data_IF_969428412972
#
_entry.id   IF_969428412972
#
_cell.length_a   1.000
_cell.length_b   1.000
_cell.length_c   1.000
_cell.angle_alpha   90.00
_cell.angle_beta   90.00
_cell.angle_gamma   90.00
#
_symmetry.space_group_name_H-M   'P 1'
#
loop_
_entity.id
_entity.type
_entity.pdbx_description
1 polymer ?
#
# COMPACT_ATOMS: atom_id res chain seq x y z
N UNK A 1 10.34 -17.93 -3.66
CA UNK A 1 10.40 -18.44 -2.52
C UNK A 1 9.41 -17.59 -1.54
N UNK A 2 7.81 -17.59 -1.44
CA UNK A 2 6.99 -16.91 -1.17
C UNK A 2 7.60 -15.99 0.00
N UNK A 3 7.59 -14.83 0.51
CA UNK A 3 8.18 -14.49 1.59
C UNK A 3 7.20 -14.10 2.75
N UNK A 4 6.95 -15.12 2.83
CA UNK A 4 5.64 -15.00 4.07
C UNK A 4 5.94 -13.83 5.46
N UNK A 5 5.20 -12.71 5.39
CA UNK A 5 5.08 -11.69 6.83
C UNK A 5 5.38 -12.84 7.93
N UNK A 6 6.13 -12.60 8.91
CA UNK A 6 6.41 -13.23 9.92
C UNK A 6 5.58 -12.44 11.05
N UNK A 7 4.63 -12.42 12.12
CA UNK A 7 3.95 -11.87 12.89
C UNK A 7 4.68 -11.36 13.86
N UNK A 8 5.45 -10.17 14.26
CA UNK A 8 6.19 -9.51 15.56
C UNK A 8 7.30 -8.86 15.00
N UNK A 9 7.95 -9.38 13.79
CA UNK A 9 9.21 -8.62 13.37
C UNK A 9 8.83 -7.67 11.94
N UNK A 10 9.77 -6.45 12.12
CA UNK A 10 9.33 -5.39 10.73
C UNK A 10 10.15 -6.45 9.58
N UNK A 11 9.65 -6.79 8.45
CA UNK A 11 9.99 -6.57 7.66
C UNK A 11 10.79 -5.71 6.53
N UNK A 12 12.30 -6.28 5.92
CA UNK A 12 12.53 -4.92 5.32
C UNK A 12 12.03 -3.84 4.59
N UNK A 13 10.88 -4.19 4.30
CA UNK A 13 9.83 -2.99 3.68
C UNK A 13 8.90 -2.63 4.25
N UNK A 14 9.21 -2.37 5.12
CA UNK A 14 8.31 -1.48 6.43
C UNK A 14 8.29 -0.51 6.07
N UNK A 15 7.43 0.38 5.54
CA UNK A 15 7.51 2.15 5.21
C UNK A 15 6.84 2.17 3.72
N UNK A 16 6.95 0.97 2.80
CA UNK A 16 7.11 1.16 1.57
C UNK A 16 5.66 1.35 0.97
N UNK A 17 4.60 0.88 1.58
CA UNK A 17 3.18 0.82 1.65
C UNK A 17 3.50 2.53 1.57
N UNK A 18 4.08 3.12 2.64
CA UNK A 18 3.85 4.62 3.12
C UNK A 18 4.37 5.57 1.30
N UNK A 19 5.30 4.71 1.33
CA UNK A 19 6.48 5.58 0.05
C UNK A 19 5.60 5.70 -1.40
N UNK A 20 5.07 4.77 -1.61
CA UNK A 20 3.83 4.28 -2.33
C UNK A 20 3.07 5.49 -2.79
N UNK A 21 2.13 5.73 -1.35
CA UNK A 21 1.17 6.49 -1.32
C UNK A 21 1.69 8.26 -1.19
N UNK A 22 3.32 8.18 -0.67
CA UNK A 22 3.45 9.71 -1.34
C UNK A 22 4.03 10.02 -2.42
N UNK A 23 4.47 9.04 -3.81
CA UNK A 23 4.35 9.19 -4.74
C UNK A 23 3.41 9.59 -5.79
N UNK A 24 2.29 8.60 -5.24
CA UNK A 24 0.76 9.14 -5.90
C UNK A 24 0.72 10.44 -6.09
N UNK A 25 0.49 10.99 -4.95
CA UNK A 25 -0.01 12.23 -4.77
C UNK A 25 1.28 13.44 -4.49
N UNK A 26 2.56 12.95 -4.93
CA UNK A 26 3.57 14.24 -4.52
C UNK A 26 3.31 15.16 -5.48
N UNK A 27 2.96 15.16 -6.80
CA UNK A 27 2.97 15.90 -7.78
C UNK A 27 1.79 16.95 -7.38
N UNK A 28 -0.22 15.74 -7.04
CA UNK A 28 -1.55 16.86 -6.55
C UNK A 28 -1.47 16.29 -5.56
N UNK A 29 -1.28 17.23 -4.35
CA UNK A 29 -1.97 16.46 -3.50
C UNK A 29 -2.79 16.29 -2.80
N UNK A 30 -4.23 17.03 -3.50
CA UNK A 30 -5.25 17.13 -3.08
C UNK A 30 -6.05 16.78 -4.20
N UNK A 31 -5.42 16.23 -4.97
CA UNK A 31 -5.82 15.16 -6.15
C UNK A 31 -6.69 13.63 -5.97
N UNK A 32 -6.58 13.35 -7.33
CA UNK A 32 -7.54 11.57 -6.71
C UNK A 32 -6.79 10.99 -7.96
N UNK A 33 -5.88 9.95 -7.77
CA UNK A 33 -6.12 8.51 -8.10
C UNK A 33 -7.04 7.77 -8.78
N UNK A 34 -6.62 6.50 -9.79
CA UNK A 34 -7.30 5.66 -9.84
C UNK A 34 -6.79 4.34 -9.47
N UNK A 35 -7.19 3.04 -9.09
CA UNK A 35 -6.96 2.22 -8.81
C UNK A 35 -5.70 1.39 -9.73
N UNK A 36 -5.56 2.09 -11.17
CA UNK A 36 -4.84 1.45 -12.03
C UNK A 36 -3.47 2.25 -11.94
N UNK A 37 -3.68 3.38 -11.21
CA UNK A 37 -2.79 4.49 -10.82
C UNK A 37 -1.76 3.82 -9.62
N UNK A 38 -2.39 3.41 -8.74
CA UNK A 38 -2.11 2.56 -7.63
C UNK A 38 -1.19 1.35 -8.29
N UNK A 39 -1.66 0.54 -8.51
CA UNK A 39 -1.11 -0.62 -9.71
C UNK A 39 -0.37 -0.36 -10.19
N UNK A 40 0.33 0.65 -11.28
CA UNK A 40 1.41 0.94 -11.85
C UNK A 40 1.98 1.62 -10.99
N UNK A 41 2.18 2.31 -9.99
CA UNK A 41 3.27 2.88 -8.86
C UNK A 41 3.74 2.16 -8.13
N UNK A 42 2.73 0.64 -7.70
CA UNK A 42 3.21 -0.82 -7.02
C UNK A 42 4.49 -1.46 -8.06
N UNK A 43 4.57 -1.45 -9.37
CA UNK A 43 5.28 -1.94 -10.16
C UNK A 43 6.59 -0.73 -10.39
N UNK A 44 6.29 0.22 -10.18
CA UNK A 44 7.25 1.21 -10.40
C UNK A 44 7.94 1.23 -8.99
N UNK A 45 7.52 1.33 -7.96
CA UNK A 45 8.27 1.02 -6.75
C UNK A 45 8.59 -0.14 -6.74
N UNK A 46 8.26 -0.96 -7.54
CA UNK A 46 8.91 -2.89 -7.19
C UNK A 46 8.99 -3.29 -5.91
N UNK A 47 7.06 -2.93 -5.41
CA UNK A 47 6.52 -3.52 -4.37
C UNK A 47 6.76 -5.37 -3.77
N UNK A 48 7.26 -5.79 -2.94
CA UNK A 48 7.25 -6.80 -2.24
C UNK A 48 6.35 -8.00 -2.75
N UNK A 49 5.81 -9.22 -3.35
CA UNK A 49 4.69 -9.87 -2.88
C UNK A 49 3.46 -9.59 -1.93
N UNK A 50 4.30 -9.59 -0.81
CA UNK A 50 2.82 -9.74 0.03
C UNK A 50 2.38 -8.26 -0.13
N UNK A 51 3.00 -7.32 -0.79
CA UNK A 51 2.64 -5.93 -0.98
C UNK A 51 1.94 -5.37 -2.14
N UNK A 52 2.59 -5.60 -2.95
CA UNK A 52 1.73 -6.23 -3.97
C UNK A 52 -0.31 -6.58 -4.28
N UNK A 53 -0.31 -8.04 -3.09
CA UNK A 53 -1.24 -8.21 -2.89
C UNK A 53 -2.58 -6.91 -1.87
N UNK A 54 -1.67 -6.28 -1.05
CA UNK A 54 -2.24 -5.47 -0.57
C UNK A 54 -2.85 -4.50 -1.51
N UNK A 55 -2.27 -4.39 -2.58
CA UNK A 55 -2.53 -3.39 -3.79
C UNK A 55 -3.67 -3.60 -4.67
N UNK A 56 -3.50 -5.27 -4.68
CA UNK A 56 -4.77 -5.87 -5.60
C UNK A 56 -5.99 -5.86 -5.04
N UNK A 57 -5.83 -5.82 -3.62
CA UNK A 57 -7.14 -6.29 -3.23
C UNK A 57 -8.17 -4.86 -2.88
N UNK A 58 -7.18 -3.80 -3.71
CA UNK A 58 -7.86 -2.66 -2.96
C UNK A 58 -9.04 -2.26 -4.12
N UNK A 59 -10.60 -2.17 -3.33
CA UNK A 59 -11.35 -2.22 -4.01
C UNK A 59 -11.52 -1.26 -5.55
N UNK A 60 -11.80 -1.56 -6.76
CA UNK A 60 -12.19 -0.54 -8.08
C UNK A 60 -13.00 0.96 -7.78
N UNK A 61 -12.26 1.94 -7.74
CA UNK A 61 -12.68 3.35 -7.26
C UNK A 61 -11.54 4.46 -7.98
N UNK A 62 -12.06 5.61 -7.59
CA UNK A 62 -10.94 7.14 -7.72
C UNK A 62 -10.92 7.27 -5.93
N UNK A 63 -9.64 7.47 -5.77
CA UNK A 63 -9.17 7.95 -4.03
C UNK A 63 -8.49 9.22 -4.13
N UNK A 64 -9.32 10.12 -3.38
CA UNK A 64 -8.42 11.30 -2.54
C UNK A 64 -7.43 10.47 -1.46
N UNK A 65 -5.92 10.47 -1.02
CA UNK A 65 -5.16 10.37 -0.46
C UNK A 65 -5.77 9.54 0.95
N UNK A 66 -6.55 10.95 1.83
CA UNK A 66 -7.02 9.71 2.96
C UNK A 66 -8.07 8.39 2.92
N UNK A 67 -8.82 8.50 1.16
CA UNK A 67 -9.69 7.35 1.54
C UNK A 67 -8.42 6.34 0.78
N UNK A 68 -7.53 7.17 -0.24
CA UNK A 68 -6.62 5.24 -0.72
C UNK A 68 -6.20 4.23 0.41
N UNK A 69 -5.33 5.57 1.71
CA UNK A 69 -5.26 5.31 3.10
C UNK A 69 -6.11 4.35 4.02
N UNK A 70 -7.27 4.54 3.95
CA UNK A 70 -8.19 3.72 4.40
C UNK A 70 -8.71 2.31 3.84
N UNK A 71 -8.55 2.47 2.71
CA UNK A 71 -8.37 1.33 1.89
C UNK A 71 -7.32 0.05 2.89
N UNK A 72 -5.77 0.73 2.58
CA UNK A 72 -4.98 0.11 2.32
C UNK A 72 -4.54 -0.10 3.85
N UNK A 73 -4.97 0.53 4.63
CA UNK A 73 -4.95 -0.01 6.05
C UNK A 73 -5.90 -1.29 6.59
N UNK A 74 -6.81 -0.79 6.06
CA UNK A 74 -8.04 -1.97 6.27
C UNK A 74 -7.84 -3.50 5.81
N UNK A 75 -6.83 -3.42 4.76
CA UNK A 75 -6.53 -4.51 3.93
C UNK A 75 -5.22 -4.91 5.00
N UNK A 76 -4.39 -4.36 5.21
CA UNK A 76 -3.07 -4.42 6.40
C UNK A 76 -3.53 -5.20 7.64
N UNK A 77 -4.44 -4.48 8.32
CA UNK A 77 -5.19 -5.15 9.49
C UNK A 77 -5.72 -6.01 9.43
N UNK A 78 -6.50 -6.59 8.00
CA UNK A 78 -7.34 -8.06 8.08
C UNK A 78 -6.48 -8.86 8.03
N UNK A 79 -5.32 -8.88 7.06
CA UNK A 79 -4.05 -9.99 7.53
C UNK A 79 -3.12 -9.61 8.48
N UNK A 80 -3.32 -9.08 9.49
CA UNK A 80 -2.79 -8.93 10.73
C UNK A 80 -1.23 -8.16 10.78
N UNK A 81 -1.00 -7.73 8.85
CA UNK A 81 0.49 -7.24 8.88
C UNK A 81 1.15 -5.79 9.46
N UNK A 82 0.14 -4.80 10.15
CA UNK A 82 0.69 -4.25 10.48
C UNK A 82 1.58 -3.39 11.09
N UNK A 83 1.97 -4.01 12.04
CA UNK A 83 3.51 -4.10 13.10
C UNK A 83 4.52 -4.63 11.70
N UNK A 84 3.88 -5.32 10.63
CA UNK A 84 5.29 -5.95 10.27
C UNK A 84 5.26 -5.03 8.88
N UNK A 85 4.34 -4.22 7.94
CA UNK A 85 4.64 -3.37 7.20
C UNK A 85 4.44 -2.16 7.50
N UNK A 86 4.09 -1.64 8.55
CA UNK A 86 3.21 -0.30 8.89
C UNK A 86 1.82 -0.38 8.33
N UNK A 87 1.46 1.11 8.76
CA UNK A 87 -0.07 1.42 8.16
C UNK A 87 0.42 2.69 7.75
N UNK A 88 -0.33 3.52 6.82
CA UNK A 88 -0.53 4.55 5.77
C UNK A 88 -0.86 5.87 6.36
N UNK A 89 -0.46 7.01 5.80
CA UNK A 89 -1.60 8.38 6.34
C UNK A 89 -1.15 8.96 4.71
#
# INVERSE_FOLDING_TARGET
MANSAQPGMRSEAYGELQHLVDNLYKRKPSGTVTKVDVLIQAEVDDLEEDLQEVIELIPSGTYVRARLCDQINSIVTAHGWGFTYGTVE
#
